data_IF_722400463673
#
_entry.id   IF_722400463673
#
_cell.length_a   1.000
_cell.length_b   1.000
_cell.length_c   1.000
_cell.angle_alpha   90.00
_cell.angle_beta   90.00
_cell.angle_gamma   90.00
#
_symmetry.space_group_name_H-M   'P 1'
#
loop_
_entity.id
_entity.type
_entity.pdbx_description
1 polymer ?
#
# COMPACT_ATOMS: atom_id res chain seq x y z
N UNK A 1 21.88 -3.79 2.72
CA UNK A 1 21.30 -5.17 3.86
C UNK A 1 20.96 -6.24 2.87
N UNK A 2 21.88 -7.41 3.98
CA UNK A 2 20.82 -8.69 2.85
C UNK A 2 19.20 -8.80 3.09
N UNK A 3 18.48 -9.40 2.16
CA UNK A 3 17.45 -9.47 2.29
C UNK A 3 16.34 -9.50 3.61
N UNK A 4 17.06 -11.28 4.12
CA UNK A 4 16.63 -11.52 5.37
C UNK A 4 16.28 -10.48 6.49
N UNK A 5 17.28 -9.38 6.86
CA UNK A 5 17.38 -8.84 7.64
C UNK A 5 15.65 -7.51 7.64
N UNK A 6 15.55 -7.25 6.35
CA UNK A 6 14.76 -6.50 6.10
C UNK A 6 13.56 -7.42 6.49
N UNK A 7 12.64 -8.57 5.98
CA UNK A 7 11.94 -9.62 6.30
C UNK A 7 11.69 -9.66 7.59
N UNK A 8 12.86 -9.86 8.76
CA UNK A 8 13.14 -10.13 9.86
C UNK A 8 12.75 -8.93 11.00
N UNK A 9 12.67 -7.28 10.67
CA UNK A 9 12.54 -5.83 11.13
C UNK A 9 11.39 -5.93 10.80
N UNK A 10 10.72 -6.54 9.31
CA UNK A 10 9.12 -6.27 9.51
C UNK A 10 8.87 -7.39 10.21
N UNK A 11 8.94 -8.25 10.26
CA UNK A 11 8.07 -9.32 11.37
C UNK A 11 7.48 -8.44 12.69
N UNK A 12 9.59 -8.12 13.11
CA UNK A 12 9.24 -7.52 14.41
C UNK A 12 7.87 -6.01 14.62
N UNK A 13 8.76 -5.90 13.86
CA UNK A 13 7.75 -4.35 13.90
C UNK A 13 5.91 -4.54 13.81
N UNK A 14 5.25 -5.92 13.28
CA UNK A 14 4.56 -6.16 13.24
C UNK A 14 3.50 -6.55 14.84
N UNK A 15 5.14 -7.53 15.45
CA UNK A 15 4.61 -7.57 16.84
C UNK A 15 4.52 -6.64 18.22
N UNK A 16 5.17 -5.16 17.48
CA UNK A 16 4.89 -4.29 18.37
C UNK A 16 3.56 -3.59 18.76
N UNK A 17 2.48 -3.87 17.89
CA UNK A 17 1.23 -3.68 17.74
C UNK A 17 1.12 -2.23 17.29
N UNK A 18 2.62 -1.55 17.33
CA UNK A 18 2.14 0.21 17.30
C UNK A 18 2.62 0.62 16.06
N UNK A 19 1.53 1.57 15.81
CA UNK A 19 0.89 2.05 14.38
C UNK A 19 2.03 2.49 13.64
N UNK A 20 3.09 3.74 14.24
CA UNK A 20 3.94 4.28 13.79
C UNK A 20 5.28 3.36 13.15
N UNK A 21 4.91 2.21 13.68
CA UNK A 21 6.19 1.41 13.78
C UNK A 21 6.15 0.67 12.66
N UNK A 22 4.87 -0.12 12.31
CA UNK A 22 3.76 -0.84 11.23
C UNK A 22 4.12 0.10 9.96
N UNK A 23 3.62 1.42 10.15
CA UNK A 23 3.78 2.51 8.75
C UNK A 23 5.31 2.27 8.42
N UNK A 24 6.32 2.27 9.26
CA UNK A 24 8.05 3.18 8.87
C UNK A 24 8.22 1.37 8.11
N UNK A 25 7.64 0.36 8.73
CA UNK A 25 8.11 -1.17 8.39
C UNK A 25 7.85 -1.50 6.50
N UNK A 26 6.77 -0.62 6.23
CA UNK A 26 6.78 -0.49 4.73
C UNK A 26 8.05 0.36 3.94
N UNK A 27 8.77 0.91 4.45
CA UNK A 27 9.86 1.97 3.89
C UNK A 27 11.00 1.22 3.77
N UNK A 28 11.30 0.09 4.64
CA UNK A 28 12.45 -0.89 5.41
C UNK A 28 13.39 -1.07 3.66
N UNK A 29 14.67 -0.74 3.46
CA UNK A 29 15.13 -1.32 1.77
C UNK A 29 15.50 -2.28 2.15
N UNK A 30 15.53 -3.06 1.06
CA UNK A 30 15.27 -3.02 -0.17
C UNK A 30 13.32 -2.38 -0.11
N UNK A 31 13.01 -1.62 -1.37
CA UNK A 31 11.60 -0.94 -0.81
C UNK A 31 10.89 -1.70 -1.49
N UNK A 32 9.66 -2.40 -1.60
CA UNK A 32 9.16 -2.94 -2.30
C UNK A 32 7.57 -3.23 -2.61
N UNK A 33 7.11 -3.66 -3.12
CA UNK A 33 5.81 -2.90 -3.63
C UNK A 33 4.33 -4.27 -2.35
N UNK A 34 5.06 -5.20 -2.56
CA UNK A 34 4.82 -6.46 -1.74
C UNK A 34 4.30 -5.76 -0.60
N UNK A 35 5.33 -5.31 0.48
CA UNK A 35 5.50 -4.59 1.72
C UNK A 35 4.46 -3.28 2.15
N UNK A 36 4.61 -2.53 0.97
CA UNK A 36 3.78 -1.79 1.17
C UNK A 36 2.48 -1.87 0.85
N UNK A 37 1.91 -2.82 0.51
CA UNK A 37 0.98 -2.95 0.20
C UNK A 37 0.06 -3.92 1.31
N UNK A 38 1.04 -4.41 1.77
CA UNK A 38 0.91 -5.17 2.85
C UNK A 38 0.49 -4.77 4.24
N UNK A 39 1.45 -3.35 4.38
CA UNK A 39 1.22 -2.44 5.79
C UNK A 39 0.26 -1.84 5.52
N UNK A 40 -0.16 -0.90 3.93
CA UNK A 40 -1.46 -0.14 4.22
C UNK A 40 -2.68 -0.98 4.44
N UNK A 41 -2.96 -2.30 3.88
CA UNK A 41 -3.99 -3.12 4.14
C UNK A 41 -4.01 -3.37 5.79
N UNK A 42 -3.02 -3.56 6.15
CA UNK A 42 -3.13 -4.01 7.68
C UNK A 42 -3.59 -2.65 8.15
N UNK A 43 -2.71 -1.86 8.43
CA UNK A 43 -2.97 -0.04 8.68
C UNK A 43 -4.28 0.08 8.74
N UNK A 44 -5.15 -0.22 7.43
CA UNK A 44 -6.62 0.11 6.98
C UNK A 44 -7.43 -0.61 7.78
N UNK A 45 -6.84 -2.17 7.80
CA UNK A 45 -7.98 -2.49 8.49
C UNK A 45 -8.17 -2.79 9.92
N UNK A 46 -7.26 -2.69 10.76
CA UNK A 46 -6.49 -2.24 11.99
C UNK A 46 -7.34 -0.78 12.83
N UNK A 47 -7.88 0.13 11.97
CA UNK A 47 -8.88 1.29 12.42
C UNK A 47 -7.63 2.70 12.46
N UNK A 48 -6.43 2.78 11.46
CA UNK A 48 -5.50 3.20 11.31
C UNK A 48 -5.63 3.73 10.12
N UNK A 49 -6.79 4.32 9.64
CA UNK A 49 -7.06 4.45 8.33
C UNK A 49 -6.24 5.46 7.40
N UNK A 50 -5.70 6.64 8.23
CA UNK A 50 -4.98 7.34 7.69
C UNK A 50 -3.64 7.37 7.38
N UNK A 51 -2.61 5.98 8.04
CA UNK A 51 -1.77 5.88 8.09
C UNK A 51 -1.57 4.53 7.18
N UNK A 52 -2.42 4.04 6.94
CA UNK A 52 -2.78 3.22 5.75
C UNK A 52 -3.04 3.67 4.09
N UNK A 53 -3.69 5.17 4.16
CA UNK A 53 -3.97 5.59 3.07
C UNK A 53 -2.29 6.20 2.76
N UNK A 54 -1.72 6.88 3.69
CA UNK A 54 -0.45 7.87 3.17
C UNK A 54 0.27 6.44 2.50
N UNK A 55 0.40 5.57 3.30
CA UNK A 55 1.49 3.97 2.60
C UNK A 55 1.16 3.66 1.46
N UNK A 56 -0.61 3.74 1.34
CA UNK A 56 -0.99 3.48 -0.17
C UNK A 56 -0.61 4.57 -1.16
N UNK A 57 -0.73 5.26 -0.91
CA UNK A 57 -0.86 7.14 -1.97
C UNK A 57 0.87 6.87 -2.01
N UNK A 58 2.20 6.35 -1.19
CA UNK A 58 3.52 6.43 -1.93
C UNK A 58 3.52 5.15 -2.57
N UNK A 59 2.72 4.26 -2.30
CA UNK A 59 3.15 3.10 -2.65
C UNK A 59 2.72 3.09 -4.21
N UNK A 60 2.06 3.99 -4.67
CA UNK A 60 1.07 4.31 -6.41
C UNK A 60 2.28 5.19 -6.61
N UNK A 61 3.20 6.06 -5.95
CA UNK A 61 3.69 7.13 -6.61
C UNK A 61 5.31 6.50 -6.77
N UNK A 62 5.71 5.24 -6.05
CA UNK A 62 7.12 4.77 -6.38
C UNK A 62 6.74 3.47 -7.49
N UNK A 63 5.54 2.98 -7.24
CA UNK A 63 5.29 1.77 -8.63
C UNK A 63 4.17 2.42 -9.35
N UNK A 64 4.37 3.17 -9.90
CA UNK A 64 2.88 3.69 -11.05
C UNK A 64 2.41 2.92 -11.82
N UNK A 65 3.48 1.67 -12.48
CA UNK A 65 3.23 0.43 -13.27
C UNK A 65 2.28 -0.89 -12.28
N UNK A 66 2.28 -0.65 -11.50
CA UNK A 66 2.04 -1.57 -10.50
C UNK A 66 0.42 -2.18 -10.06
N UNK A 67 -0.53 -2.43 -11.01
CA UNK A 67 -1.89 -2.30 -10.32
C UNK A 67 -2.39 -2.66 -9.03
N UNK A 68 -1.75 -3.22 -8.35
CA UNK A 68 -1.98 -3.71 -6.96
C UNK A 68 -1.84 -2.31 -6.64
N UNK A 69 -0.97 -1.64 -6.62
CA UNK A 69 -0.61 -0.21 -5.68
C UNK A 69 -2.16 0.67 -5.77
N UNK A 70 -3.09 0.55 -6.98
CA UNK A 70 -3.77 1.54 -7.13
C UNK A 70 -4.81 0.69 -6.98
N UNK A 71 -4.86 -0.80 -7.08
CA UNK A 71 -6.25 -1.42 -6.52
C UNK A 71 -5.76 -1.45 -4.71
N UNK A 72 -5.17 -1.42 -4.25
CA UNK A 72 -5.00 -1.26 -2.94
C UNK A 72 -5.72 0.60 -2.45
N UNK A 73 -5.01 1.36 -3.48
CA UNK A 73 -5.47 2.60 -3.23
C UNK A 73 -7.17 3.00 -3.21
N UNK A 74 -7.57 2.29 -4.12
CA UNK A 74 -9.02 1.99 -4.40
C UNK A 74 -9.73 1.72 -2.88
N UNK A 75 -9.19 0.03 -2.55
CA UNK A 75 -9.71 -0.28 -1.26
C UNK A 75 -9.65 0.69 -0.15
N UNK A 76 -8.50 1.46 -0.09
CA UNK A 76 -8.76 2.53 1.15
C UNK A 76 -10.29 2.85 1.49
N UNK A 77 -10.56 2.53 2.85
CA UNK A 77 -11.54 3.27 3.97
C UNK A 77 -11.39 5.03 3.90
N UNK A 78 -10.58 5.32 4.04
CA UNK A 78 -10.27 6.81 4.04
C UNK A 78 -10.11 7.52 2.67
N UNK A 79 -9.65 6.80 1.69
CA UNK A 79 -9.43 7.45 0.86
C UNK A 79 -10.68 8.32 -0.21
N UNK A 80 -10.29 9.50 -0.43
CA UNK A 80 -11.41 10.21 -1.15
C UNK A 80 -11.77 9.76 -2.60
N UNK A 81 -12.71 10.23 -2.95
CA UNK A 81 -13.30 9.98 -4.18
C UNK A 81 -12.71 10.38 -5.38
N UNK A 82 -11.69 11.40 -4.86
CA UNK A 82 -10.47 11.81 -6.51
C UNK A 82 -9.65 10.96 -6.42
N UNK A 83 -9.06 10.41 -5.08
CA UNK A 83 -8.38 9.36 -4.93
C UNK A 83 -8.56 7.96 -5.74
N UNK A 84 -9.89 7.64 -4.82
CA UNK A 84 -10.59 6.32 -5.92
C UNK A 84 -10.82 6.49 -7.16
N UNK A 85 -11.21 7.31 -7.65
CA UNK A 85 -10.81 7.70 -9.11
C UNK A 85 -9.71 7.79 -10.19
N UNK A 86 -8.69 8.42 -9.18
CA UNK A 86 -7.25 8.25 -10.15
C UNK A 86 -6.85 7.00 -9.66
N UNK A 87 -6.97 5.93 -8.92
CA UNK A 87 -7.08 4.51 -9.05
C UNK A 87 -7.64 3.85 -9.71
N UNK A 88 -8.76 3.92 -10.07
CA UNK A 88 -9.83 3.59 -11.12
C UNK A 88 -9.15 3.27 -12.53
N UNK A 89 -8.51 4.95 -12.74
CA UNK A 89 -7.89 5.60 -13.77
C UNK A 89 -6.99 4.71 -14.46
N UNK A 90 -5.92 4.48 -12.76
CA UNK A 90 -4.73 3.82 -13.38
C UNK A 90 -4.64 2.66 -13.50
N UNK A 91 -5.42 1.96 -13.28
CA UNK A 91 -5.85 0.47 -13.07
C UNK A 91 -6.72 0.62 -14.32
N UNK A 92 -7.16 1.48 -14.98
CA UNK A 92 -7.26 1.29 -16.33
C UNK A 92 -6.18 1.12 -17.27
N UNK A 93 -5.61 2.10 -17.43
CA UNK A 93 -4.52 2.25 -18.00
C UNK A 93 -3.39 0.85 -17.88
N UNK A 94 -3.51 0.40 -16.83
CA UNK A 94 -2.53 -0.80 -16.79
C UNK A 94 -3.30 -2.20 -17.25
N UNK A 95 -4.53 -2.22 -16.99
CA UNK A 95 -5.34 -3.39 -17.90
C UNK A 95 -6.75 -2.85 -18.56
N UNK A 96 -6.68 -2.63 -19.57
CA UNK A 96 -7.69 -1.74 -20.63
C UNK A 96 -8.47 -2.61 -20.61
N UNK A 97 -8.32 -3.83 -20.61
CA UNK A 97 -10.07 -5.02 -21.20
C UNK A 97 -10.35 -5.49 -20.19
N UNK A 98 -9.79 -4.59 -18.94
CA UNK A 98 -10.49 -5.27 -17.59
C UNK A 98 -11.97 -4.39 -17.86
N UNK A 99 -13.27 -5.27 -17.87
CA UNK A 99 -14.91 -5.03 -17.69
C UNK A 99 -15.22 -4.62 -16.41
N UNK A 100 -14.56 -4.47 -15.39
CA UNK A 100 -14.95 -4.09 -13.99
C UNK A 100 -14.66 -2.72 -13.95
N UNK A 101 -13.69 -2.23 -14.60
CA UNK A 101 -13.36 -0.75 -14.79
C UNK A 101 -14.07 -0.02 -16.07
N UNK A 102 -14.39 1.06 -15.29
CA UNK A 102 -15.33 2.22 -16.30
C UNK A 102 -14.12 2.81 -16.80
#
# INVERSE_FOLDING_TARGET
MPPYVASARYKSALETGNPTVIQEAAYIWPIDSSRMIQVAMTLNENKLEAQGLEVAIDATKKFPNNYLVWATLDAMKSATAEQKAQAQKEMKRLDPLNPNLK
#
